data_IF_838303568844
#
_entry.id   IF_838303568844
#
_cell.length_a   1.000
_cell.length_b   1.000
_cell.length_c   1.000
_cell.angle_alpha   90.00
_cell.angle_beta   90.00
_cell.angle_gamma   90.00
#
_symmetry.space_group_name_H-M   'P 1'
#
loop_
_entity.id
_entity.type
_entity.pdbx_description
1 polymer ?
#
# COMPACT_ATOMS: atom_id res chain seq x y z
N UNK A 1 -17.52 29.62 -1.98
CA UNK A 1 -16.08 29.28 -1.67
C UNK A 1 -14.87 30.16 -0.51
N UNK A 2 -14.99 29.58 0.64
CA UNK A 2 -13.67 29.66 1.32
C UNK A 2 -13.88 28.76 2.51
N UNK A 3 -12.41 28.14 2.60
CA UNK A 3 -12.21 27.12 3.77
C UNK A 3 -12.45 27.50 5.22
N UNK A 4 -12.92 26.02 5.60
CA UNK A 4 -12.21 26.24 7.59
C UNK A 4 -11.45 25.18 7.52
N UNK A 5 -10.48 26.06 7.97
CA UNK A 5 -9.54 25.33 8.55
C UNK A 5 -8.97 24.93 10.33
N UNK A 6 -8.73 24.24 10.97
CA UNK A 6 -8.73 23.76 11.96
C UNK A 6 -9.08 23.33 13.02
N UNK A 7 -9.13 22.46 14.14
CA UNK A 7 -7.49 21.75 14.36
C UNK A 7 -7.68 20.91 15.46
N UNK A 8 -7.68 19.55 14.96
CA UNK A 8 -7.95 18.51 16.43
C UNK A 8 -6.23 17.93 17.03
N UNK A 9 -5.93 18.29 17.89
CA UNK A 9 -4.84 18.22 18.42
C UNK A 9 -5.10 16.63 19.55
N UNK A 10 -4.05 15.45 18.25
CA UNK A 10 -3.86 14.05 19.04
C UNK A 10 -3.36 14.11 20.39
N UNK A 11 -3.94 14.22 21.42
CA UNK A 11 -3.28 13.50 22.61
C UNK A 11 -3.83 11.98 22.76
N UNK A 12 -2.84 11.33 23.55
CA UNK A 12 -2.87 9.92 23.86
C UNK A 12 -2.50 8.67 23.63
N UNK A 13 -0.91 8.31 24.33
CA UNK A 13 -0.88 7.49 25.01
C UNK A 13 -0.68 6.03 24.26
N UNK A 14 0.32 5.80 24.83
CA UNK A 14 0.90 3.79 24.85
C UNK A 14 0.82 3.32 26.29
N UNK A 15 -0.17 2.76 26.22
CA UNK A 15 0.12 1.15 27.44
C UNK A 15 0.23 0.05 26.46
N UNK A 16 0.82 -0.68 26.41
CA UNK A 16 1.62 -1.96 27.58
C UNK A 16 0.79 -3.46 27.43
N UNK A 17 1.31 -4.44 27.92
CA UNK A 17 0.87 -5.46 27.95
C UNK A 17 0.63 -6.84 26.91
N UNK A 18 1.50 -8.01 26.59
CA UNK A 18 1.92 -8.76 27.02
C UNK A 18 1.30 -10.67 27.30
N UNK A 19 2.28 -11.63 27.03
CA UNK A 19 2.17 -12.71 27.60
C UNK A 19 1.48 -13.60 26.66
N UNK A 20 1.73 -14.89 26.41
CA UNK A 20 1.08 -16.35 26.94
C UNK A 20 1.29 -17.09 25.76
N UNK A 21 2.35 -18.17 25.50
CA UNK A 21 2.10 -19.72 25.87
C UNK A 21 0.52 -20.12 24.98
N UNK A 22 0.81 -21.51 24.68
CA UNK A 22 2.08 -22.29 24.25
C UNK A 22 1.18 -24.13 24.80
N UNK A 23 1.19 -24.51 23.91
CA UNK A 23 0.75 -26.04 23.94
C UNK A 23 0.58 -26.95 23.24
N UNK A 24 1.44 -27.81 22.80
CA UNK A 24 0.70 -29.10 22.10
C UNK A 24 -0.17 -30.29 22.25
N UNK A 25 -0.47 -31.01 21.50
CA UNK A 25 -0.28 -32.73 21.86
C UNK A 25 -1.07 -33.00 20.54
N UNK A 26 -0.57 -34.02 19.86
CA UNK A 26 -0.72 -35.34 19.74
C UNK A 26 -1.66 -36.24 19.71
N UNK A 27 -2.37 -37.13 18.08
CA UNK A 27 -1.85 -38.04 18.27
C UNK A 27 -3.36 -39.18 18.16
N UNK A 28 -3.73 -39.74 17.37
CA UNK A 28 -4.24 -41.12 16.99
C UNK A 28 -5.29 -41.35 16.38
N UNK A 29 -5.39 -42.28 15.33
CA UNK A 29 -5.82 -43.24 14.66
C UNK A 29 -6.99 -44.01 15.44
N UNK A 30 -7.89 -44.63 15.00
CA UNK A 30 -8.40 -46.18 14.55
C UNK A 30 -9.89 -46.44 13.91
N UNK A 31 -9.52 -47.54 13.19
CA UNK A 31 -10.21 -47.98 11.97
C UNK A 31 -11.59 -48.33 12.28
N UNK A 32 -12.56 -48.48 11.61
CA UNK A 32 -13.64 -49.49 11.51
C UNK A 32 -14.90 -49.61 11.02
N UNK A 33 -15.36 -50.33 9.56
CA UNK A 33 -15.91 -51.03 9.06
C UNK A 33 -17.17 -50.15 8.10
N UNK A 34 -17.46 -50.35 7.31
CA UNK A 34 -18.95 -50.94 7.04
C UNK A 34 -20.14 -51.86 6.82
N UNK A 35 -21.22 -51.43 6.54
CA UNK A 35 -21.68 -52.64 5.39
C UNK A 35 -23.01 -52.10 4.99
N UNK A 36 -22.91 -52.46 3.66
CA UNK A 36 -23.73 -52.02 2.44
C UNK A 36 -25.52 -52.56 2.89
N UNK A 37 -26.87 -51.76 2.52
CA UNK A 37 -27.92 -52.17 1.64
C UNK A 37 -28.33 -51.33 1.03
N UNK A 38 -28.34 -51.93 -0.28
CA UNK A 38 -29.61 -51.22 -1.00
C UNK A 38 -30.89 -51.01 -0.63
N UNK A 39 -31.57 -50.29 -1.29
CA UNK A 39 -32.83 -50.21 -1.61
C UNK A 39 -34.10 -49.28 -2.04
N UNK A 40 -34.19 -49.18 -3.15
CA UNK A 40 -34.91 -47.96 -3.58
C UNK A 40 -36.52 -47.98 -3.34
N UNK A 41 -36.71 -46.74 -3.62
CA UNK A 41 -38.61 -46.25 -3.68
C UNK A 41 -38.82 -45.02 -3.95
N UNK A 42 -39.32 -44.42 -4.99
CA UNK A 42 -39.78 -43.13 -4.75
C UNK A 42 -40.95 -43.52 -6.63
N UNK A 43 -42.12 -42.84 -6.51
CA UNK A 43 -41.96 -41.43 -5.99
C UNK A 43 -43.70 -41.30 -5.67
N UNK A 44 -43.58 -39.82 -4.85
CA UNK A 44 -44.94 -39.12 -4.52
C UNK A 44 -45.33 -37.95 -4.40
N UNK A 45 -45.77 -37.04 -5.43
CA UNK A 45 -45.47 -35.88 -5.77
C UNK A 45 -46.62 -35.18 -4.96
N UNK A 46 -46.23 -34.12 -3.90
CA UNK A 46 -46.86 -33.13 -2.99
C UNK A 46 -45.86 -31.88 -3.59
N UNK A 47 -46.78 -31.00 -4.31
CA UNK A 47 -46.44 -29.58 -4.54
C UNK A 47 -46.56 -28.83 -3.43
N UNK A 48 -45.44 -29.06 -2.45
CA UNK A 48 -44.75 -27.88 -1.46
C UNK A 48 -44.62 -26.59 -2.12
N UNK A 49 -46.04 -25.51 -1.76
CA UNK A 49 -45.40 -24.31 -1.74
C UNK A 49 -44.53 -23.84 -1.09
N UNK A 50 -42.78 -23.83 -1.80
CA UNK A 50 -41.56 -22.78 -1.43
C UNK A 50 -42.53 -20.93 -0.82
N UNK A 51 -42.62 -20.89 -0.07
CA UNK A 51 -42.34 -19.82 0.81
C UNK A 51 -41.34 -19.20 0.43
N UNK A 52 -40.62 -17.87 -0.29
CA UNK A 52 -39.34 -17.49 -0.66
C UNK A 52 -38.71 -17.67 0.58
N UNK A 53 -37.45 -17.98 1.15
CA UNK A 53 -36.98 -18.17 1.99
C UNK A 53 -36.44 -16.67 1.94
N UNK A 54 -36.46 -15.76 2.69
CA UNK A 54 -36.01 -14.40 2.81
C UNK A 54 -34.30 -14.25 3.26
N UNK A 55 -33.35 -15.30 2.65
CA UNK A 55 -32.31 -15.21 3.16
C UNK A 55 -31.09 -13.82 3.78
N UNK A 56 -31.29 -13.68 4.64
CA UNK A 56 -30.88 -12.29 5.47
C UNK A 56 -29.52 -12.57 5.46
N UNK A 57 -28.85 -12.27 4.99
CA UNK A 57 -27.20 -12.65 5.11
C UNK A 57 -26.91 -11.80 5.81
N UNK A 58 -25.75 -12.69 6.70
CA UNK A 58 -25.19 -12.45 8.23
C UNK A 58 -24.41 -11.39 8.09
N UNK A 59 -24.18 -10.30 8.67
CA UNK A 59 -23.19 -9.18 8.63
C UNK A 59 -21.79 -9.08 8.58
N UNK A 60 -21.86 -10.12 8.95
CA UNK A 60 -20.30 -10.53 8.85
C UNK A 60 -19.37 -10.83 7.89
N UNK A 61 -20.78 -11.63 7.14
CA UNK A 61 -20.66 -12.17 5.69
C UNK A 61 -20.44 -11.16 4.71
N UNK A 62 -21.30 -9.93 5.08
CA UNK A 62 -21.57 -8.48 4.17
C UNK A 62 -20.03 -7.83 4.56
N UNK A 63 -19.56 -8.00 5.74
CA UNK A 63 -18.48 -7.05 5.73
C UNK A 63 -17.05 -7.79 4.87
N UNK A 64 -16.83 -9.31 5.45
CA UNK A 64 -16.19 -9.84 4.28
C UNK A 64 -16.06 -9.89 2.99
N UNK A 65 -17.39 -9.76 2.64
CA UNK A 65 -17.46 -9.50 1.21
C UNK A 65 -16.87 -8.32 0.36
N UNK A 66 -17.64 -7.43 0.81
CA UNK A 66 -16.96 -5.73 0.97
C UNK A 66 -15.84 -5.48 1.32
N UNK A 67 -14.95 -5.87 2.32
CA UNK A 67 -13.65 -5.71 2.27
C UNK A 67 -12.74 -6.77 1.19
N UNK A 68 -13.23 -7.69 0.98
CA UNK A 68 -12.65 -8.46 -0.30
C UNK A 68 -12.93 -8.08 -1.94
N UNK A 69 -13.63 -7.34 -1.79
CA UNK A 69 -14.32 -6.58 -2.97
C UNK A 69 -13.54 -5.26 -3.21
N UNK A 70 -13.23 -4.88 -2.24
CA UNK A 70 -12.04 -3.18 -1.80
C UNK A 70 -11.24 -3.79 -2.17
N UNK A 71 -10.17 -4.93 -1.46
CA UNK A 71 -9.05 -5.61 -1.81
C UNK A 71 -8.94 -5.92 -3.49
N UNK A 72 -9.42 -6.37 -3.88
CA UNK A 72 -9.44 -7.10 -5.57
C UNK A 72 -9.35 -5.50 -6.40
N UNK A 73 -10.16 -4.19 -6.13
CA UNK A 73 -10.18 -3.09 -6.35
C UNK A 73 -8.93 -2.34 -6.43
N UNK A 74 -8.43 -2.72 -5.24
CA UNK A 74 -6.80 -1.91 -5.44
C UNK A 74 -5.97 -3.15 -6.48
N UNK A 75 -6.19 -4.15 -6.59
CA UNK A 75 -5.36 -5.41 -7.41
C UNK A 75 -4.98 -5.13 -8.95
N UNK A 76 -6.84 -4.18 -9.05
CA UNK A 76 -7.22 -3.62 -10.80
C UNK A 76 -6.97 -2.58 -11.12
N UNK A 77 -6.48 -1.45 -9.87
CA UNK A 77 -6.44 -0.54 -10.23
C UNK A 77 -4.87 0.18 -10.23
N UNK A 78 -4.18 -0.69 -9.44
CA UNK A 78 -2.64 -0.82 -9.31
C UNK A 78 -2.11 -2.12 -10.37
N UNK A 79 -2.31 -2.77 -11.11
CA UNK A 79 -1.90 -4.03 -11.89
C UNK A 79 -0.93 -3.63 -12.79
N UNK A 80 -0.90 -2.39 -13.61
CA UNK A 80 -0.14 -1.82 -14.09
C UNK A 80 1.11 -0.84 -13.86
N UNK A 81 1.41 -0.81 -12.33
CA UNK A 81 1.90 0.21 -11.60
C UNK A 81 3.00 -0.39 -11.31
N UNK A 82 3.09 -1.84 -11.04
CA UNK A 82 4.58 -2.44 -10.36
C UNK A 82 5.90 -2.35 -10.89
N UNK A 83 5.95 -1.76 -12.38
CA UNK A 83 7.51 -1.58 -12.59
C UNK A 83 8.72 -0.48 -12.27
N UNK A 84 9.10 -1.74 -11.87
CA UNK A 84 10.46 -0.91 -10.86
C UNK A 84 10.37 -0.34 -9.21
N UNK A 85 9.61 -0.28 -8.67
CA UNK A 85 9.03 -0.36 -7.24
C UNK A 85 9.22 -1.60 -6.28
N UNK A 86 10.08 -2.19 -5.68
CA UNK A 86 10.13 -3.16 -5.05
C UNK A 86 8.87 -3.62 -3.57
N UNK A 87 9.52 -1.97 -3.13
CA UNK A 87 8.16 -2.02 -1.86
C UNK A 87 7.06 -2.12 -2.36
N UNK A 88 6.45 -1.39 -3.40
CA UNK A 88 5.09 -0.97 -4.17
C UNK A 88 4.87 -2.89 -4.27
N UNK A 89 5.73 -3.66 -5.36
CA UNK A 89 5.40 -4.50 -5.45
C UNK A 89 5.16 -5.52 -4.07
N UNK A 90 6.12 -5.51 -3.03
CA UNK A 90 5.79 -6.35 -1.86
C UNK A 90 4.72 -5.82 -1.19
N UNK A 91 3.82 -4.57 -1.01
CA UNK A 91 2.82 -4.31 -0.87
C UNK A 91 1.35 -4.78 -1.69
N UNK A 92 1.60 -4.71 -3.00
CA UNK A 92 0.70 -5.60 -3.75
C UNK A 92 0.49 -7.10 -3.43
N UNK A 93 1.56 -7.94 -3.02
CA UNK A 93 1.32 -9.47 -2.64
C UNK A 93 1.01 -9.70 -1.85
N UNK A 94 0.44 -8.14 -0.36
CA UNK A 94 0.20 -8.92 0.37
C UNK A 94 -1.27 -8.50 0.65
N UNK A 95 -1.92 -7.80 -0.53
CA UNK A 95 -2.97 -7.76 -1.15
C UNK A 95 -4.04 -8.83 -1.80
N UNK A 96 -3.06 -9.45 -2.70
CA UNK A 96 -3.27 -10.75 -3.48
C UNK A 96 -3.22 -12.11 -1.90
N UNK A 97 -2.62 -12.21 -0.77
CA UNK A 97 -2.60 -12.76 -0.20
C UNK A 97 -3.77 -12.60 0.71
N UNK A 98 -4.26 -11.35 1.03
CA UNK A 98 -5.45 -10.95 1.62
C UNK A 98 -6.62 -11.37 1.31
N UNK A 99 -6.94 -11.27 -0.48
CA UNK A 99 -8.04 -11.12 -1.12
C UNK A 99 -8.39 -12.88 -1.22
N UNK A 100 -7.41 -13.84 -0.75
CA UNK A 100 -7.59 -15.29 -0.66
C UNK A 100 -7.94 -15.83 0.94
N UNK A 101 -7.51 -15.38 1.57
CA UNK A 101 -8.04 -15.74 2.73
C UNK A 101 -9.61 -15.39 3.02
N UNK A 102 -9.75 -16.49 3.96
CA UNK A 102 -11.33 -16.84 4.21
C UNK A 102 -11.54 -15.96 4.97
N UNK A 103 -13.10 -16.11 5.41
CA UNK A 103 -13.91 -15.50 6.20
C UNK A 103 -13.58 -15.39 7.93
N UNK A 104 -13.04 -16.38 8.39
CA UNK A 104 -12.04 -16.05 9.96
C UNK A 104 -11.31 -15.48 9.88
N UNK A 105 -10.34 -15.50 8.82
CA UNK A 105 -9.56 -13.68 8.47
C UNK A 105 -9.89 -12.33 8.11
N UNK A 106 -10.76 -12.02 8.78
CA UNK A 106 -11.53 -10.79 8.31
C UNK A 106 -10.53 -9.80 8.91
N UNK A 107 -10.34 -9.30 9.65
CA UNK A 107 -9.72 -8.66 10.71
C UNK A 107 -8.25 -8.77 9.98
N UNK A 108 -7.64 -10.01 9.22
CA UNK A 108 -6.30 -9.30 8.60
C UNK A 108 -6.77 -8.97 7.21
N UNK A 109 -7.74 -9.30 6.87
CA UNK A 109 -8.39 -8.37 4.91
C UNK A 109 -8.57 -7.31 5.65
N UNK A 110 -8.90 -6.80 6.68
CA UNK A 110 -9.05 -5.22 7.48
C UNK A 110 -7.47 -4.56 7.36
N UNK A 111 -6.88 -5.36 7.97
CA UNK A 111 -5.71 -4.56 8.12
C UNK A 111 -4.80 -4.54 6.94
N UNK A 112 -4.63 -5.60 6.00
CA UNK A 112 -3.74 -5.56 4.81
C UNK A 112 -4.78 -4.46 3.80
N UNK A 113 -5.61 -4.19 4.25
CA UNK A 113 -6.54 -2.75 3.16
C UNK A 113 -5.94 -1.77 3.69
N UNK A 114 -6.04 -1.54 4.82
CA UNK A 114 -5.90 -0.28 6.13
C UNK A 114 -4.17 -0.09 5.86
N UNK A 115 -3.02 -1.10 5.74
CA UNK A 115 -1.82 -0.31 5.68
C UNK A 115 -1.77 -0.06 4.71
N UNK A 116 -2.04 -1.04 3.98
CA UNK A 116 -1.73 -0.62 2.15
C UNK A 116 -2.72 0.88 2.01
N UNK A 117 -3.36 1.14 2.14
CA UNK A 117 -3.95 2.72 2.09
C UNK A 117 -3.18 3.45 2.69
N UNK A 118 -2.44 3.67 3.52
CA UNK A 118 -1.58 4.40 4.55
C UNK A 118 -0.22 4.64 3.52
N UNK A 119 0.40 3.70 3.09
CA UNK A 119 1.44 3.36 2.54
C UNK A 119 1.08 4.19 1.08
N UNK A 120 -0.01 3.93 0.28
CA UNK A 120 -0.42 4.49 -0.83
C UNK A 120 -0.43 5.80 -0.89
N UNK A 121 -1.15 6.37 0.14
CA UNK A 121 -1.33 8.08 0.20
C UNK A 121 0.22 8.67 0.57
N UNK A 122 0.71 7.66 1.39
CA UNK A 122 2.38 8.33 1.55
C UNK A 122 3.26 8.51 0.39
N UNK A 123 3.10 7.15 -0.38
CA UNK A 123 3.70 7.22 -1.67
C UNK A 123 2.92 8.16 -2.76
N UNK A 124 1.41 8.37 -2.97
CA UNK A 124 1.11 9.50 -3.73
C UNK A 124 1.54 11.02 -3.47
N UNK A 125 1.79 10.79 -1.82
CA UNK A 125 2.32 12.19 -1.51
C UNK A 125 3.09 12.66 -1.47
N UNK A 126 4.23 11.89 -1.88
CA UNK A 126 5.77 12.23 -2.08
C UNK A 126 6.13 12.28 -3.25
N UNK A 127 5.21 11.18 -4.83
CA UNK A 127 5.35 11.11 -5.63
C UNK A 127 4.92 12.74 -6.20
N UNK A 128 3.89 13.44 -5.93
CA UNK A 128 3.47 14.83 -5.84
C UNK A 128 4.63 15.82 -5.84
N UNK A 129 4.86 15.52 -4.66
CA UNK A 129 6.18 16.58 -4.36
C UNK A 129 7.47 16.81 -5.23
N UNK A 130 7.93 15.69 -5.73
CA UNK A 130 8.80 15.09 -6.71
C UNK A 130 8.30 15.88 -7.86
N UNK A 131 6.73 15.83 -8.11
CA UNK A 131 6.72 16.06 -9.78
C UNK A 131 6.54 17.38 -9.42
N UNK A 132 6.19 17.98 -8.64
CA UNK A 132 6.22 19.75 -8.56
C UNK A 132 7.47 20.22 -8.11
N UNK A 133 8.78 19.66 -7.40
CA UNK A 133 9.87 19.95 -7.38
C UNK A 133 10.53 19.56 -9.00
N UNK A 134 10.19 18.66 -9.97
CA UNK A 134 10.70 18.41 -11.44
C UNK A 134 10.36 19.69 -12.09
N UNK A 135 9.26 19.91 -11.73
CA UNK A 135 8.42 21.13 -12.93
C UNK A 135 9.22 22.42 -12.03
N UNK A 136 9.24 22.77 -11.05
CA UNK A 136 10.29 24.01 -10.60
C UNK A 136 11.69 24.03 -11.58
N UNK A 137 11.94 22.89 -11.24
CA UNK A 137 13.72 22.86 -12.37
C UNK A 137 12.95 22.78 -14.03
N UNK A 138 12.26 22.53 -14.32
CA UNK A 138 11.71 22.77 -15.71
C UNK A 138 12.07 24.24 -16.30
N UNK A 139 11.50 25.19 -15.29
CA UNK A 139 11.52 26.59 -15.07
C UNK A 139 12.45 27.49 -14.77
N UNK A 140 13.05 26.58 -13.67
CA UNK A 140 14.61 26.95 -13.45
C UNK A 140 15.67 26.82 -14.60
N UNK A 141 15.67 25.91 -15.07
CA UNK A 141 16.84 25.47 -16.15
C UNK A 141 16.88 26.28 -17.52
N UNK A 142 16.17 27.05 -17.91
CA UNK A 142 16.50 27.57 -19.15
C UNK A 142 17.04 29.01 -18.59
N UNK A 143 16.74 29.42 -17.48
CA UNK A 143 17.27 30.71 -17.10
C UNK A 143 18.76 30.64 -16.48
N UNK A 144 19.62 29.42 -16.62
CA UNK A 144 20.68 29.41 -16.21
C UNK A 144 21.69 29.45 -17.30
N UNK A 145 23.23 30.00 -17.26
CA UNK A 145 23.61 29.96 -18.70
C UNK A 145 24.01 28.13 -18.86
N UNK A 146 24.02 27.78 -19.73
CA UNK A 146 24.34 26.48 -20.34
C UNK A 146 25.93 25.82 -20.06
N UNK A 147 25.83 24.88 -19.50
CA UNK A 147 27.28 24.53 -18.81
C UNK A 147 27.84 25.24 -17.43
N UNK A 148 27.24 25.66 -16.63
CA UNK A 148 27.29 26.46 -15.44
C UNK A 148 27.21 25.49 -14.17
N UNK A 149 27.62 25.76 -13.72
CA UNK A 149 27.94 24.86 -12.36
C UNK A 149 26.27 24.85 -12.03
N UNK A 150 25.21 25.94 -11.76
CA UNK A 150 24.08 25.72 -11.86
C UNK A 150 23.17 25.46 -12.51
N UNK A 151 24.01 25.12 -13.53
CA UNK A 151 23.08 24.36 -14.89
C UNK A 151 22.73 22.84 -14.84
N UNK A 152 24.33 22.29 -14.44
CA UNK A 152 24.47 20.94 -14.20
C UNK A 152 24.19 20.66 -13.06
N UNK A 153 24.10 21.69 -11.57
CA UNK A 153 23.55 21.16 -10.16
C UNK A 153 22.11 21.05 -10.26
N UNK A 154 21.45 21.61 -11.24
CA UNK A 154 19.89 21.71 -11.32
C UNK A 154 19.61 20.18 -12.53
N UNK A 155 20.05 20.10 -13.36
CA UNK A 155 20.00 19.30 -13.80
C UNK A 155 20.22 17.71 -13.11
N UNK A 156 21.40 17.23 -12.49
CA UNK A 156 21.51 16.20 -11.91
C UNK A 156 20.51 16.55 -10.92
N UNK A 157 19.67 17.26 -10.01
CA UNK A 157 18.84 17.30 -9.55
C UNK A 157 17.39 16.86 -9.63
N UNK A 158 17.71 17.13 -11.19
CA UNK A 158 16.04 16.52 -12.54
C UNK A 158 15.80 15.03 -12.27
N UNK A 159 17.34 14.44 -12.83
CA UNK A 159 17.56 13.08 -13.15
C UNK A 159 17.42 12.42 -11.73
N UNK A 160 18.20 12.64 -10.53
CA UNK A 160 17.83 12.39 -9.54
C UNK A 160 16.62 12.34 -8.94
N UNK A 161 16.04 12.79 -8.98
CA UNK A 161 14.21 13.24 -8.45
C UNK A 161 13.56 12.01 -9.95
N UNK A 162 13.82 12.02 -11.12
CA UNK A 162 12.93 11.07 -12.08
C UNK A 162 13.10 9.80 -11.50
N UNK A 163 14.15 9.37 -11.02
CA UNK A 163 14.96 8.04 -10.94
C UNK A 163 14.69 7.81 -9.29
N UNK A 164 14.06 8.64 -8.76
CA UNK A 164 13.16 8.22 -7.38
C UNK A 164 12.14 8.38 -7.05
N UNK A 165 11.07 7.66 -8.38
CA UNK A 165 9.76 7.17 -8.63
C UNK A 165 9.98 5.80 -8.54
N UNK A 166 10.99 5.46 -8.64
CA UNK A 166 10.53 3.76 -8.38
C UNK A 166 11.53 2.99 -7.21
N UNK A 167 12.23 4.68 -5.85
CA UNK A 167 12.15 3.83 -5.12
C UNK A 167 11.42 3.41 -3.92
N UNK A 168 11.80 2.87 -2.62
CA UNK A 168 10.72 2.79 -1.45
C UNK A 168 10.10 4.80 -1.04
N UNK A 169 8.99 4.25 -0.23
CA UNK A 169 8.58 6.23 0.18
C UNK A 169 9.70 6.59 0.78
N UNK A 170 10.62 5.70 1.67
CA UNK A 170 11.39 6.61 2.68
C UNK A 170 12.94 7.33 1.85
N UNK A 171 13.03 6.08 0.69
CA UNK A 171 14.60 6.87 -0.99
C UNK A 171 13.74 7.93 -1.13
N UNK A 172 12.62 8.23 -1.31
CA UNK A 172 12.02 9.01 -1.96
C UNK A 172 11.74 10.29 -1.21
N UNK A 173 11.63 9.90 -0.10
CA UNK A 173 11.83 11.48 0.70
C UNK A 173 13.03 11.82 0.78
N UNK A 174 13.70 11.32 1.41
CA UNK A 174 15.34 11.64 1.03
C UNK A 174 15.77 12.06 -0.21
N UNK A 175 15.89 11.34 -0.84
CA UNK A 175 15.94 12.23 -2.22
C UNK A 175 15.14 14.00 -2.62
N UNK A 176 14.30 13.46 -2.16
CA UNK A 176 13.35 14.85 -2.29
C UNK A 176 13.56 16.02 -1.48
N UNK A 177 14.48 16.08 -0.35
CA UNK A 177 15.05 16.39 0.56
C UNK A 177 16.16 17.05 0.36
N UNK A 178 17.60 15.93 -0.41
CA UNK A 178 18.54 16.34 -0.83
C UNK A 178 18.23 16.93 -2.41
N UNK A 179 17.74 16.72 -2.61
CA UNK A 179 17.07 17.59 -4.35
C UNK A 179 16.22 19.23 -3.76
N UNK A 180 15.81 19.48 -2.74
CA UNK A 180 15.47 20.55 -2.52
C UNK A 180 16.60 22.03 -2.41
N UNK A 181 18.13 21.76 -2.11
CA UNK A 181 18.61 22.34 -2.15
C UNK A 181 18.72 23.29 -3.52
N UNK A 182 19.33 25.10 -3.30
CA UNK A 182 19.62 26.04 -4.06
C UNK A 182 20.72 26.21 -4.62
N UNK A 183 21.16 25.77 -6.23
CA UNK A 183 22.66 26.54 -6.30
C UNK A 183 23.11 27.57 -5.78
N UNK A 184 23.75 27.68 -4.71
CA UNK A 184 24.87 28.73 -4.31
C UNK A 184 26.27 28.71 -4.83
N UNK A 185 26.72 29.88 -5.82
CA UNK A 185 27.92 29.78 -6.40
C UNK A 185 29.01 29.78 -5.34
N UNK A 186 29.02 30.13 -3.58
CA UNK A 186 29.84 30.21 -2.97
C UNK A 186 30.66 28.81 -2.47
N UNK A 187 30.43 28.04 -2.66
CA UNK A 187 30.90 26.67 -2.86
C UNK A 187 32.02 26.31 -3.49
N UNK A 188 32.56 27.16 -4.10
CA UNK A 188 33.81 26.70 -5.15
C UNK A 188 35.08 27.89 -5.48
N UNK A 189 35.27 28.65 -4.67
CA UNK A 189 36.07 29.72 -4.30
C UNK A 189 37.20 29.18 -3.32
N UNK A 190 37.53 28.03 -2.81
CA UNK A 190 38.83 27.75 -1.81
C UNK A 190 39.41 26.72 -2.20
N UNK A 191 39.82 26.62 -3.79
CA UNK A 191 40.83 26.00 -4.34
C UNK A 191 41.87 26.62 -4.96
N UNK A 192 42.08 27.32 -5.10
CA UNK A 192 43.28 28.15 -6.35
C UNK A 192 43.65 29.46 -5.84
N UNK A 193 44.46 29.78 -4.52
CA UNK A 193 44.97 30.99 -4.33
C UNK A 193 46.47 30.18 -4.57
N UNK A 194 46.43 30.60 -6.04
CA UNK A 194 47.93 30.72 -6.37
C UNK A 194 48.78 32.07 -6.11
N UNK A 195 49.67 31.84 -5.16
CA UNK A 195 50.22 32.87 -4.17
C UNK A 195 50.98 33.10 -5.12
N UNK A 196 51.55 34.09 -5.83
CA UNK A 196 52.89 34.48 -7.14
C UNK A 196 54.29 34.88 -5.93
#
# INVERSE_FOLDING_TARGET
>A
MVWIWSLIVLGIVVGATGQGQGTDTTGSTTTGQSPKTDTSGAPTTAASERTPETTTVDPYTALDKTITDELENILTRYERECMGNSEFTRNLDLIRKAVKMDKSRLLDKIEARTEFNKYNEQRILIERQIDERIEALNNILPTQEPNSYCSEFYLKQREDLRKAKSLSNLEKLNTLLINKAICTIRDNYDDNDYLY
#
